data_IF_733335629450
#
_entry.id   IF_733335629450
#
_cell.length_a   1.000
_cell.length_b   1.000
_cell.length_c   1.000
_cell.angle_alpha   90.00
_cell.angle_beta   90.00
_cell.angle_gamma   90.00
#
_symmetry.space_group_name_H-M   'P 1'
#
loop_
_entity.id
_entity.type
_entity.pdbx_description
1 polymer ?
#
# COMPACT_ATOMS: atom_id res chain seq x y z
N UNK A 1 3.26 -51.27 -17.14
CA UNK A 1 2.27 -49.60 -17.28
C UNK A 1 2.17 -49.25 -16.12
N UNK A 2 3.51 -48.62 -15.96
CA UNK A 2 3.85 -47.42 -14.68
C UNK A 2 3.68 -46.07 -15.05
N UNK A 3 3.33 -45.18 -15.08
CA UNK A 3 3.92 -43.86 -15.15
C UNK A 3 3.23 -42.82 -15.77
N UNK A 4 2.40 -42.01 -15.13
CA UNK A 4 1.76 -40.85 -15.69
C UNK A 4 1.01 -40.16 -14.62
N UNK A 5 1.22 -40.33 -13.47
CA UNK A 5 0.62 -39.63 -12.50
C UNK A 5 1.44 -38.55 -10.96
N UNK A 6 2.59 -38.35 -11.89
CA UNK A 6 3.76 -37.10 -10.96
C UNK A 6 4.24 -36.07 -11.45
N UNK A 7 3.40 -35.95 -12.61
CA UNK A 7 3.69 -34.55 -13.35
C UNK A 7 3.05 -33.43 -13.32
N UNK A 8 1.64 -33.68 -12.55
CA UNK A 8 0.59 -32.80 -12.29
C UNK A 8 0.60 -31.66 -11.09
N UNK A 9 1.45 -32.04 -9.79
CA UNK A 9 1.66 -32.27 -8.43
C UNK A 9 2.72 -30.51 -8.26
N UNK A 10 3.53 -30.48 -9.39
CA UNK A 10 4.51 -29.46 -8.97
C UNK A 10 4.61 -27.84 -9.88
N UNK A 11 3.18 -27.77 -10.45
CA UNK A 11 2.87 -26.48 -11.21
C UNK A 11 1.98 -26.04 -10.27
N UNK A 12 1.17 -26.41 -9.05
CA UNK A 12 0.70 -25.56 -8.46
C UNK A 12 1.45 -25.20 -6.69
N UNK A 13 2.85 -25.04 -7.01
CA UNK A 13 3.31 -24.36 -5.73
C UNK A 13 4.02 -23.02 -6.15
N UNK A 14 4.15 -23.03 -7.28
CA UNK A 14 4.81 -21.35 -7.74
C UNK A 14 3.42 -20.12 -7.92
N UNK A 15 2.98 -20.50 -7.50
CA UNK A 15 1.81 -19.07 -7.70
C UNK A 15 1.45 -18.56 -6.37
N UNK A 16 2.51 -18.45 -5.52
CA UNK A 16 1.88 -17.58 -4.09
C UNK A 16 3.55 -16.84 -4.16
N UNK A 17 3.80 -15.76 -4.42
CA UNK A 17 4.01 -14.43 -3.89
C UNK A 17 4.01 -13.13 -5.25
N UNK A 18 3.51 -11.95 -4.22
CA UNK A 18 3.64 -10.55 -4.85
C UNK A 18 3.00 -9.63 -4.89
N UNK A 19 3.50 -8.27 -4.20
CA UNK A 19 2.04 -7.67 -3.90
C UNK A 19 1.87 -6.33 -5.09
N UNK A 20 1.29 -6.19 -5.51
CA UNK A 20 0.80 -5.23 -6.32
C UNK A 20 -0.07 -4.12 -6.02
N UNK A 21 -0.34 -2.84 -5.35
CA UNK A 21 -1.58 -1.98 -5.90
C UNK A 21 -1.62 -1.73 -7.13
N UNK A 22 -2.07 -2.47 -8.19
CA UNK A 22 -2.28 -2.17 -9.58
C UNK A 22 -3.65 -1.83 -9.66
N UNK A 23 -3.89 -0.65 -9.50
CA UNK A 23 -5.09 0.24 -9.48
C UNK A 23 -4.54 1.37 -10.25
N UNK A 24 -5.69 1.75 -11.49
CA UNK A 24 -5.25 3.37 -12.01
C UNK A 24 -5.62 3.96 -11.35
N UNK A 25 -5.12 4.39 -10.22
CA UNK A 25 -5.75 5.48 -9.33
C UNK A 25 -6.48 6.57 -9.64
N UNK A 26 -5.71 7.12 -10.43
CA UNK A 26 -6.00 8.14 -11.39
C UNK A 26 -7.46 7.68 -12.14
N UNK A 27 -7.69 6.64 -12.74
CA UNK A 27 -8.98 5.91 -13.66
C UNK A 27 -10.38 5.88 -11.92
N UNK A 28 -10.91 6.70 -12.55
CA UNK A 28 -12.49 6.26 -11.12
C UNK A 28 -13.60 5.56 -12.18
N UNK A 29 -14.17 4.55 -11.32
CA UNK A 29 -15.29 4.23 -11.74
C UNK A 29 -16.15 4.64 -12.19
N UNK A 30 -17.19 4.46 -13.40
CA UNK A 30 -18.43 5.03 -13.92
C UNK A 30 -19.19 5.17 -12.40
N UNK A 31 -20.80 5.89 -12.37
CA UNK A 31 -21.58 6.08 -11.58
C UNK A 31 -21.94 4.41 -11.11
N UNK A 32 -22.25 4.25 -9.84
CA UNK A 32 -23.10 3.14 -9.69
C UNK A 32 -21.64 1.68 -9.89
N UNK A 33 -20.59 1.66 -10.62
CA UNK A 33 -19.55 0.75 -10.43
C UNK A 33 -18.81 0.93 -9.25
N UNK A 34 -18.74 -0.07 -8.50
CA UNK A 34 -17.87 -0.17 -7.36
C UNK A 34 -16.73 -1.26 -7.62
N UNK A 35 -15.81 -1.41 -6.67
CA UNK A 35 -15.07 -2.43 -6.57
C UNK A 35 -14.02 -3.07 -5.20
N UNK A 36 -14.26 -4.37 -4.95
CA UNK A 36 -13.82 -4.60 -4.24
C UNK A 36 -12.46 -5.41 -4.61
N UNK A 37 -11.18 -4.81 -3.50
CA UNK A 37 -9.97 -4.96 -3.71
C UNK A 37 -9.60 -6.13 -1.92
N UNK A 38 -9.23 -7.37 -2.41
CA UNK A 38 -8.54 -8.28 -1.37
C UNK A 38 -7.00 -8.68 -1.38
N UNK A 39 -6.36 -7.74 -1.01
CA UNK A 39 -4.83 -8.10 -0.75
C UNK A 39 -4.16 -8.77 0.43
N UNK A 40 -3.06 -9.59 0.12
CA UNK A 40 -2.76 -10.40 1.05
C UNK A 40 -1.36 -9.75 0.62
N UNK A 41 -0.69 -9.57 2.24
CA UNK A 41 0.99 -9.09 1.63
C UNK A 41 1.25 -10.01 3.19
N UNK A 42 2.60 -10.69 2.80
CA UNK A 42 3.85 -10.90 3.87
C UNK A 42 4.80 -9.83 3.47
N UNK A 43 5.82 -9.42 4.75
CA UNK A 43 6.70 -8.66 4.36
C UNK A 43 7.74 -8.96 5.84
N UNK A 44 8.57 -8.84 5.29
CA UNK A 44 10.15 -9.22 6.49
C UNK A 44 11.37 -7.63 6.02
N UNK A 45 11.19 -7.20 7.31
CA UNK A 45 11.67 -5.75 7.39
C UNK A 45 13.33 -6.28 8.62
N UNK A 46 14.69 -6.11 8.75
CA UNK A 46 15.78 -6.98 8.86
C UNK A 46 16.63 -6.01 9.26
N UNK A 47 16.48 -4.23 8.08
CA UNK A 47 17.62 -3.48 9.19
C UNK A 47 16.43 -2.25 9.68
N UNK A 48 17.45 -1.59 10.34
CA UNK A 48 16.57 -0.26 11.21
C UNK A 48 17.73 0.67 11.03
N UNK A 49 17.25 1.89 9.81
CA UNK A 49 18.11 2.79 9.13
C UNK A 49 17.78 4.44 9.94
N UNK A 50 19.26 4.44 10.74
CA UNK A 50 18.75 5.55 11.44
C UNK A 50 20.11 6.93 10.41
N UNK A 51 19.75 8.17 10.67
CA UNK A 51 19.99 9.22 10.09
C UNK A 51 21.61 9.02 9.68
N UNK A 52 22.76 8.11 10.11
CA UNK A 52 24.13 8.40 10.01
C UNK A 52 24.53 6.68 10.04
N UNK A 53 23.71 5.80 10.18
CA UNK A 53 24.26 3.98 10.62
C UNK A 53 23.18 3.43 10.27
N UNK A 54 23.09 2.02 9.97
CA UNK A 54 21.94 1.33 9.67
C UNK A 54 23.00 -0.22 10.40
N UNK A 55 22.16 -1.05 11.22
CA UNK A 55 22.08 -1.87 11.86
C UNK A 55 21.30 -3.22 12.31
N UNK A 56 21.46 -4.28 12.12
CA UNK A 56 20.44 -4.75 12.44
C UNK A 56 19.63 -5.90 14.11
N UNK A 57 19.18 -4.97 14.55
CA UNK A 57 18.06 -4.79 15.67
C UNK A 57 17.40 -6.38 15.89
N UNK A 58 17.19 -7.19 14.74
CA UNK A 58 16.08 -8.20 15.02
C UNK A 58 15.44 -7.79 13.32
N UNK A 59 14.35 -8.93 13.88
CA UNK A 59 13.32 -9.09 12.18
C UNK A 59 12.20 -8.65 13.04
N UNK A 60 11.14 -8.06 11.92
CA UNK A 60 9.65 -7.87 11.64
C UNK A 60 9.07 -8.99 10.96
N UNK A 61 8.70 -9.69 11.00
CA UNK A 61 7.57 -10.31 10.36
C UNK A 61 6.53 -9.39 10.23
N UNK A 62 5.90 -9.51 8.98
CA UNK A 62 4.48 -8.80 9.28
C UNK A 62 3.79 -9.58 8.03
N UNK A 63 2.13 -9.89 8.54
CA UNK A 63 1.35 -10.51 7.35
C UNK A 63 0.28 -9.21 7.42
N UNK A 64 -0.41 -8.61 6.38
CA UNK A 64 -1.32 -8.32 6.22
C UNK A 64 -2.84 -8.24 5.49
N UNK A 65 -3.71 -8.11 5.92
CA UNK A 65 -4.57 -8.58 4.69
C UNK A 65 -5.58 -7.10 4.35
N UNK A 66 -5.91 -6.40 3.43
CA UNK A 66 -6.52 -5.21 3.10
C UNK A 66 -7.52 -5.62 2.47
N UNK A 67 -8.42 -4.98 2.96
CA UNK A 67 -9.45 -4.59 2.23
C UNK A 67 -10.03 -3.24 1.43
N UNK A 68 -9.97 -3.07 0.59
CA UNK A 68 -9.91 -1.93 -0.29
C UNK A 68 -11.35 -1.82 -0.63
N UNK A 69 -12.28 -0.89 -0.89
CA UNK A 69 -13.41 -0.60 -1.63
C UNK A 69 -13.74 0.57 -1.98
N UNK A 70 -14.12 0.50 -3.52
CA UNK A 70 -14.14 1.85 -4.28
C UNK A 70 -15.53 1.93 -4.81
N UNK A 71 -16.40 2.97 -4.79
CA UNK A 71 -17.33 3.12 -5.32
C UNK A 71 -17.40 4.85 -6.41
N UNK A 72 -17.58 4.58 -7.52
CA UNK A 72 -18.44 5.70 -8.07
C UNK A 72 -19.62 6.53 -7.84
N UNK A 73 -19.98 7.32 -7.22
CA UNK A 73 -20.81 8.24 -6.93
C UNK A 73 -21.64 8.93 -8.53
N UNK A 74 -20.63 9.48 -8.73
CA UNK A 74 -20.91 10.17 -10.35
C UNK A 74 -19.58 10.05 -11.26
N UNK A 75 -19.65 9.91 -12.64
CA UNK A 75 -18.87 9.74 -13.31
C UNK A 75 -17.32 10.45 -13.07
N UNK A 76 -17.34 11.26 -12.21
CA UNK A 76 -16.26 12.03 -11.96
C UNK A 76 -15.91 12.37 -10.15
N UNK A 77 -16.73 11.53 -9.67
CA UNK A 77 -16.54 11.20 -8.17
C UNK A 77 -16.54 9.72 -7.49
N UNK A 78 -15.89 9.46 -6.99
CA UNK A 78 -15.28 8.39 -6.62
C UNK A 78 -14.99 8.54 -5.19
N UNK A 79 -15.97 7.48 -4.02
CA UNK A 79 -15.30 7.08 -2.65
C UNK A 79 -14.55 5.65 -2.54
N UNK A 80 -13.94 5.86 -1.49
CA UNK A 80 -12.90 4.65 -0.89
C UNK A 80 -12.95 4.20 0.15
N UNK A 81 -12.83 3.56 0.98
CA UNK A 81 -12.66 2.80 1.96
C UNK A 81 -11.33 1.85 2.15
N UNK A 82 -10.31 1.52 2.77
CA UNK A 82 -9.87 0.51 3.08
C UNK A 82 -9.94 -0.04 4.67
N UNK A 83 -9.91 -0.87 4.73
CA UNK A 83 -9.87 -2.13 5.92
C UNK A 83 -8.71 -2.89 6.06
N UNK A 84 -7.29 -2.28 6.33
CA UNK A 84 -6.35 -3.25 7.03
C UNK A 84 -6.71 -3.79 8.15
N UNK A 85 -6.15 -5.42 8.43
CA UNK A 85 -5.62 -6.35 9.51
C UNK A 85 -4.61 -6.56 9.40
N UNK A 86 -3.66 -6.69 10.17
CA UNK A 86 -2.64 -7.41 10.18
C UNK A 86 -1.75 -8.07 11.12
N UNK A 87 -1.38 -9.05 11.01
CA UNK A 87 -0.55 -9.85 12.15
C UNK A 87 1.37 -9.44 12.21
N UNK A 88 1.99 -8.77 13.21
CA UNK A 88 3.34 -8.67 13.84
C UNK A 88 3.87 -9.36 14.40
N UNK A 89 5.26 -9.72 13.99
CA UNK A 89 6.35 -10.15 15.45
C UNK A 89 7.36 -10.06 14.94
N UNK A 90 7.81 -9.45 16.37
CA UNK A 90 9.29 -8.63 16.24
C UNK A 90 9.94 -10.13 17.17
N UNK A 91 11.20 -10.15 16.08
CA UNK A 91 12.26 -11.13 16.55
C UNK A 91 13.55 -10.53 16.79
N UNK A 92 14.06 -10.67 18.10
CA UNK A 92 15.58 -10.12 17.59
C UNK A 92 15.84 -9.76 19.70
N UNK A 93 16.84 -9.44 19.78
CA UNK A 93 17.89 -9.14 21.01
C UNK A 93 17.56 -7.38 21.77
N UNK A 94 17.01 -6.94 20.89
CA UNK A 94 16.84 -5.75 21.31
C UNK A 94 15.18 -4.92 21.04
N UNK A 95 14.52 -5.46 22.11
CA UNK A 95 13.41 -4.88 21.48
C UNK A 95 12.96 -3.43 22.71
N UNK A 96 11.87 -2.97 22.26
CA UNK A 96 11.45 -2.04 22.78
C UNK A 96 11.55 -2.15 24.13
N UNK A 97 12.04 -1.14 25.08
CA UNK A 97 12.11 -1.08 26.54
C UNK A 97 11.16 0.07 26.95
N UNK A 98 10.50 -0.41 28.14
CA UNK A 98 9.41 0.69 29.19
C UNK A 98 10.28 1.55 29.88
N UNK A 99 9.59 2.61 30.45
CA UNK A 99 10.39 3.45 31.07
C UNK A 99 11.08 2.37 32.57
N UNK A 100 10.35 1.73 33.11
CA UNK A 100 10.63 0.98 34.12
C UNK A 100 11.61 -0.42 33.97
N UNK A 101 11.90 -0.10 32.22
CA UNK A 101 12.63 -1.46 31.91
C UNK A 101 11.97 -2.67 31.60
N UNK A 102 10.98 -2.72 31.57
CA UNK A 102 10.30 -4.14 30.94
C UNK A 102 10.26 -4.12 29.58
N UNK A 103 9.88 -4.94 29.10
CA UNK A 103 9.79 -5.03 27.49
C UNK A 103 8.23 -4.91 27.23
N UNK A 104 8.30 -3.55 25.48
CA UNK A 104 7.16 -3.54 25.57
C UNK A 104 6.31 -4.70 25.20
N UNK A 105 4.98 -5.03 24.88
CA UNK A 105 4.12 -5.60 24.94
C UNK A 105 4.38 -6.49 23.89
N UNK A 106 4.26 -5.67 22.86
CA UNK A 106 4.33 -6.11 21.28
C UNK A 106 5.59 -7.07 20.61
N UNK A 107 6.72 -6.72 21.37
CA UNK A 107 8.00 -7.10 21.44
C UNK A 107 8.65 -8.61 21.91
N UNK A 108 7.28 -9.12 22.65
CA UNK A 108 7.59 -10.42 23.56
C UNK A 108 7.59 -11.55 22.12
N UNK A 109 8.10 -11.56 21.10
CA UNK A 109 8.35 -12.23 20.43
C UNK A 109 7.26 -13.49 19.60
N UNK A 110 5.74 -13.28 19.99
CA UNK A 110 4.99 -14.03 19.40
C UNK A 110 4.11 -12.63 18.42
N UNK A 111 2.94 -13.45 17.53
CA UNK A 111 2.48 -12.99 16.59
C UNK A 111 1.08 -12.25 17.49
N UNK A 112 0.73 -10.80 17.14
CA UNK A 112 -0.07 -10.02 17.36
C UNK A 112 -1.06 -9.87 16.55
N UNK A 113 -2.12 -10.31 16.63
CA UNK A 113 -2.89 -9.91 15.38
C UNK A 113 -3.89 -8.47 15.61
N UNK A 114 -4.15 -7.68 14.65
CA UNK A 114 -5.33 -6.79 15.01
C UNK A 114 -5.62 -5.75 13.70
N UNK A 115 -6.78 -5.12 13.64
CA UNK A 115 -7.20 -4.30 12.80
C UNK A 115 -6.31 -2.87 12.85
N UNK A 116 -5.81 -2.35 11.67
CA UNK A 116 -4.77 -1.48 11.37
C UNK A 116 -5.95 -0.05 11.66
N UNK A 117 -4.74 1.12 10.89
CA UNK A 117 -5.44 2.22 10.43
C UNK A 117 -6.35 2.13 9.45
N UNK A 118 -7.66 2.64 9.96
CA UNK A 118 -8.56 2.89 8.82
C UNK A 118 -7.94 4.38 7.59
N UNK A 119 -8.79 3.96 6.34
CA UNK A 119 -8.39 4.57 5.69
C UNK A 119 -9.96 5.04 4.45
N UNK A 120 -10.13 6.51 4.17
CA UNK A 120 -11.43 7.35 3.88
C UNK A 120 -10.74 7.99 2.51
N UNK A 121 -11.22 8.01 1.40
CA UNK A 121 -10.71 9.10 0.28
C UNK A 121 -12.04 9.31 -0.16
N UNK A 122 -11.59 10.74 -1.15
CA UNK A 122 -12.52 10.89 -1.62
C UNK A 122 -11.94 11.53 -2.80
N UNK A 123 -11.94 10.91 -4.45
CA UNK A 123 -11.40 11.30 -5.55
C UNK A 123 -12.32 12.05 -6.72
N UNK A 124 -11.70 13.08 -7.01
CA UNK A 124 -12.38 13.47 -8.22
C UNK A 124 -11.46 13.71 -9.80
N UNK A 125 -12.60 13.31 -10.70
CA UNK A 125 -11.72 13.07 -11.89
C UNK A 125 -11.74 14.98 -12.85
N UNK A 126 -10.96 14.96 -12.75
CA UNK A 126 -10.41 16.66 -13.55
C UNK A 126 -10.27 16.53 -14.77
N UNK A 127 -9.48 15.93 -15.35
CA UNK A 127 -9.28 15.00 -16.56
C UNK A 127 -9.20 14.10 -17.18
N UNK A 128 -10.05 13.32 -17.83
CA UNK A 128 -10.44 12.50 -18.43
C UNK A 128 -9.92 11.56 -19.63
N UNK A 129 -9.31 12.91 -20.24
CA UNK A 129 -8.99 12.58 -22.11
C UNK A 129 -7.18 12.94 -22.33
N UNK A 130 -6.50 12.14 -22.76
CA UNK A 130 -4.97 11.82 -23.14
C UNK A 130 -4.52 11.54 -21.76
N UNK A 131 -4.16 12.22 -20.58
CA UNK A 131 -3.52 12.66 -19.81
C UNK A 131 -5.09 12.53 -18.50
N UNK A 132 -5.00 11.01 -17.79
CA UNK A 132 -6.15 11.45 -16.71
C UNK A 132 -5.61 12.00 -15.71
N UNK A 133 -6.05 12.85 -14.46
CA UNK A 133 -5.66 13.86 -13.58
C UNK A 133 -7.04 13.93 -12.58
N UNK A 134 -6.26 13.39 -11.43
CA UNK A 134 -7.52 12.81 -10.40
C UNK A 134 -6.77 13.41 -9.05
N UNK A 135 -7.33 14.73 -8.53
CA UNK A 135 -7.15 15.41 -6.95
C UNK A 135 -7.79 14.51 -6.14
N UNK A 136 -7.43 14.45 -5.39
CA UNK A 136 -7.80 13.71 -4.38
C UNK A 136 -7.72 14.03 -2.63
N UNK A 137 -8.42 13.88 -1.64
CA UNK A 137 -8.00 14.02 0.09
C UNK A 137 -8.49 12.96 0.39
N UNK A 138 -7.71 12.87 1.60
CA UNK A 138 -7.99 11.34 2.14
C UNK A 138 -7.64 11.50 4.03
N UNK A 139 -8.21 10.43 4.56
CA UNK A 139 -7.81 10.55 6.17
C UNK A 139 -7.66 9.27 6.18
N UNK A 140 -6.49 9.05 7.24
CA UNK A 140 -6.17 7.94 7.97
C UNK A 140 -6.84 7.98 9.27
N UNK A 141 -7.14 7.33 10.20
CA UNK A 141 -7.87 7.54 11.60
C UNK A 141 -7.64 5.33 12.16
N UNK A 142 -7.07 5.63 13.32
CA UNK A 142 -6.95 4.58 14.22
C UNK A 142 -8.34 4.16 14.29
N UNK A 143 -8.49 2.24 13.85
CA UNK A 143 -9.46 1.71 14.14
C UNK A 143 -10.15 1.64 15.88
N UNK A 144 -8.86 1.47 16.25
CA UNK A 144 -9.47 1.39 17.93
C UNK A 144 -8.42 1.74 18.40
N UNK A 145 -8.07 2.09 19.76
CA UNK A 145 -6.96 2.26 20.79
C UNK A 145 -6.29 0.93 20.73
N UNK A 146 -4.89 0.75 20.17
CA UNK A 146 -3.83 0.05 20.01
C UNK A 146 -2.47 0.55 20.70
N UNK A 147 -1.48 -0.38 21.14
CA UNK A 147 -0.32 -0.24 21.58
C UNK A 147 0.46 -0.04 20.26
N UNK A 148 1.02 1.15 20.70
CA UNK A 148 2.08 1.80 19.32
C UNK A 148 3.68 1.77 19.37
N UNK A 149 4.09 1.81 20.53
CA UNK A 149 5.05 1.61 21.31
C UNK A 149 5.98 0.26 21.03
N UNK A 150 6.58 -0.52 19.79
CA UNK A 150 7.03 -1.78 19.52
C UNK A 150 7.10 -1.72 18.23
N UNK A 151 8.60 -2.24 17.68
CA UNK A 151 8.99 -2.78 16.34
C UNK A 151 7.80 -3.76 15.78
N UNK A 152 7.16 -4.33 16.64
CA UNK A 152 6.17 -5.35 15.92
C UNK A 152 4.60 -3.93 15.87
N UNK A 153 4.98 -2.83 16.00
CA UNK A 153 3.49 -2.23 16.12
C UNK A 153 2.66 -2.20 15.05
N UNK A 154 1.57 -2.30 14.77
CA UNK A 154 0.28 -2.76 13.72
C UNK A 154 0.21 -1.39 12.97
N UNK A 155 0.42 -0.04 13.39
CA UNK A 155 0.30 0.94 12.92
C UNK A 155 0.87 2.36 13.83
N UNK A 156 0.72 3.90 13.30
CA UNK A 156 1.23 5.04 14.31
C UNK A 156 -0.28 5.20 15.41
N UNK A 157 -1.05 4.67 15.19
CA UNK A 157 -2.16 4.92 16.29
C UNK A 157 -2.42 6.64 16.24
N UNK A 158 -2.59 7.18 14.54
CA UNK A 158 -2.34 8.75 14.95
C UNK A 158 -3.45 9.03 13.85
N UNK A 159 -4.18 10.54 13.96
CA UNK A 159 -5.02 11.15 12.61
C UNK A 159 -3.74 11.59 12.03
N UNK A 160 -4.31 11.35 10.09
CA UNK A 160 -3.69 12.02 9.20
C UNK A 160 -4.48 12.16 8.23
N UNK A 161 -5.02 13.58 7.63
CA UNK A 161 -5.29 14.12 6.80
C UNK A 161 -4.04 14.18 5.40
N UNK A 162 -4.66 13.23 4.21
CA UNK A 162 -3.90 13.42 3.21
C UNK A 162 -4.21 14.50 1.73
N UNK A 163 -3.74 14.89 1.12
CA UNK A 163 -4.26 15.81 -0.46
C UNK A 163 -3.08 15.67 -1.09
N UNK A 164 -3.78 15.25 -2.65
CA UNK A 164 -3.26 15.15 -3.57
C UNK A 164 -3.53 15.08 -4.67
N UNK A 165 -2.58 14.38 -5.47
CA UNK A 165 -3.14 13.97 -7.27
C UNK A 165 -2.60 12.76 -7.58
N UNK A 166 -3.30 11.86 -8.55
CA UNK A 166 -3.01 11.12 -9.59
C UNK A 166 -3.12 11.27 -10.60
N UNK A 167 -2.32 10.58 -11.46
CA UNK A 167 -2.12 10.89 -12.90
C UNK A 167 -1.80 9.39 -13.30
N UNK A 168 -2.31 9.50 -14.88
CA UNK A 168 -2.24 8.45 -16.01
C UNK A 168 -2.37 8.35 -17.25
N UNK A 169 -1.23 7.83 -17.86
CA UNK A 169 -1.75 7.85 -19.40
C UNK A 169 -1.58 6.19 -19.67
N UNK A 170 -2.04 6.08 -21.00
CA UNK A 170 -1.86 4.64 -21.39
C UNK A 170 -1.88 5.20 -22.92
N UNK A 171 -0.71 4.89 -23.44
CA UNK A 171 -0.04 4.63 -24.74
C UNK A 171 -0.68 3.44 -25.66
N UNK A 172 -1.45 3.58 -26.26
CA UNK A 172 -2.75 2.38 -26.94
C UNK A 172 -1.68 1.55 -28.11
N UNK A 173 -0.83 2.57 -28.73
CA UNK A 173 0.10 1.67 -30.01
C UNK A 173 1.01 1.80 -29.58
N UNK A 174 1.93 1.30 -28.27
CA UNK A 174 2.87 0.71 -27.60
C UNK A 174 2.56 -0.35 -26.39
N UNK A 175 1.43 -0.16 -26.33
CA UNK A 175 1.09 -1.46 -25.02
C UNK A 175 1.58 -1.10 -23.85
N UNK A 176 1.87 0.07 -23.77
CA UNK A 176 2.32 0.39 -22.05
C UNK A 176 1.37 1.48 -21.49
N UNK A 177 1.22 1.67 -20.47
CA UNK A 177 0.54 2.59 -19.68
C UNK A 177 1.82 2.93 -18.16
N UNK A 178 1.52 4.49 -18.07
CA UNK A 178 2.41 5.22 -16.68
C UNK A 178 1.35 6.25 -16.09
N UNK A 179 1.38 5.69 -14.25
CA UNK A 179 0.62 6.01 -13.28
C UNK A 179 1.35 6.90 -12.62
N UNK A 180 1.04 7.77 -11.64
CA UNK A 180 1.80 8.36 -10.53
C UNK A 180 0.77 8.93 -9.75
N UNK A 181 0.98 8.88 -8.32
CA UNK A 181 0.44 9.53 -7.19
C UNK A 181 1.24 10.02 -6.41
N UNK A 182 1.11 11.38 -5.99
CA UNK A 182 1.67 12.14 -5.11
C UNK A 182 0.77 12.76 -4.07
N UNK A 183 0.71 12.68 -3.03
CA UNK A 183 0.18 13.30 -1.41
C UNK A 183 1.14 14.02 -0.72
N UNK A 184 0.83 14.94 -0.57
CA UNK A 184 1.48 15.47 1.34
C UNK A 184 0.25 15.15 2.23
N UNK A 185 0.86 14.58 3.52
CA UNK A 185 0.39 14.30 4.28
C UNK A 185 1.04 14.83 5.50
N UNK A 186 -0.32 15.08 6.29
CA UNK A 186 -0.30 16.18 7.52
C UNK A 186 -1.09 15.21 9.07
N UNK A 187 -0.07 15.32 10.10
CA UNK A 187 -1.02 14.24 11.16
C UNK A 187 -0.95 14.79 12.21
N UNK A 188 -1.98 14.21 13.12
CA UNK A 188 -2.35 15.09 14.31
C UNK A 188 -0.59 15.66 15.00
N UNK A 189 -1.34 16.35 16.02
CA UNK A 189 -0.12 17.61 16.65
C UNK A 189 -0.38 15.24 17.99
N UNK A 190 1.63 15.16 17.92
CA UNK A 190 1.69 14.84 19.01
C UNK A 190 3.08 14.85 20.07
N UNK A 191 2.85 14.71 21.12
CA UNK A 191 4.16 15.86 22.10
C UNK A 191 4.68 17.06 20.83
N UNK A 192 3.81 18.44 20.88
CA UNK A 192 4.21 19.14 20.40
C UNK A 192 4.96 19.08 18.75
N UNK A 193 5.11 17.48 18.33
CA UNK A 193 5.84 17.66 17.47
C UNK A 193 4.01 17.64 16.12
N UNK A 194 3.73 18.48 15.18
CA UNK A 194 3.06 18.02 13.94
C UNK A 194 3.62 17.33 12.98
N UNK A 195 3.57 16.11 12.36
CA UNK A 195 4.47 15.12 11.56
C UNK A 195 3.81 15.77 10.28
N UNK A 196 5.00 16.01 9.22
CA UNK A 196 4.33 16.16 7.74
C UNK A 196 5.33 15.12 6.90
N UNK A 197 4.75 15.30 5.76
CA UNK A 197 5.53 14.12 4.94
C UNK A 197 4.39 14.33 3.38
N UNK A 198 5.47 13.93 2.30
CA UNK A 198 5.29 13.15 1.14
C UNK A 198 5.26 12.01 1.09
N UNK A 199 3.84 11.65 -0.10
CA UNK A 199 4.04 9.89 -0.20
C UNK A 199 3.93 10.29 -2.01
N UNK A 200 4.82 9.55 -2.52
CA UNK A 200 4.82 8.93 -3.96
C UNK A 200 5.07 7.61 -4.48
N UNK A 201 4.41 7.63 -5.68
CA UNK A 201 4.35 6.30 -6.22
C UNK A 201 4.48 6.09 -7.50
N UNK A 202 5.21 5.75 -8.20
CA UNK A 202 4.90 5.64 -9.69
C UNK A 202 4.85 3.76 -10.19
N UNK A 203 4.29 3.83 -11.23
CA UNK A 203 3.78 2.18 -11.77
C UNK A 203 3.73 2.42 -13.43
N UNK A 204 4.50 1.89 -14.06
CA UNK A 204 4.87 1.91 -15.31
C UNK A 204 4.26 0.24 -15.88
N UNK A 205 3.47 0.16 -16.38
CA UNK A 205 3.20 -1.44 -17.07
C UNK A 205 2.81 -1.35 -18.72
N UNK A 206 3.39 -3.02 -18.19
CA UNK A 206 3.23 -3.14 -19.96
C UNK A 206 2.46 -4.50 -20.40
N UNK A 207 1.68 -4.21 -21.22
CA UNK A 207 0.14 -5.23 -22.03
C UNK A 207 1.54 -6.36 -22.54
N UNK A 208 1.64 -7.83 -21.60
CA UNK A 208 2.06 -8.69 -23.00
C UNK A 208 1.04 -9.14 -23.95
N UNK A 209 -0.25 -9.50 -23.19
CA UNK A 209 -1.65 -9.70 -23.73
C UNK A 209 -2.47 -9.03 -23.30
N UNK A 210 -3.95 -9.25 -24.21
CA UNK A 210 -5.19 -8.39 -23.30
C UNK A 210 -5.14 -8.75 -21.91
N UNK A 211 -4.80 -9.98 -21.56
CA UNK A 211 -5.05 -10.60 -19.94
C UNK A 211 -4.07 -10.29 -19.13
N UNK A 212 -2.73 -9.77 -19.63
CA UNK A 212 -1.67 -10.32 -19.08
C UNK A 212 -0.86 -9.31 -19.06
N UNK A 213 -0.33 -8.81 -17.78
CA UNK A 213 0.21 -6.97 -17.62
C UNK A 213 1.48 -7.41 -16.54
N UNK A 214 3.00 -6.83 -16.96
CA UNK A 214 3.76 -6.72 -16.33
C UNK A 214 3.98 -4.81 -15.77
N UNK A 215 4.20 -4.75 -14.48
CA UNK A 215 4.26 -4.05 -13.55
C UNK A 215 6.00 -3.70 -12.86
N UNK A 216 6.29 -2.21 -13.16
CA UNK A 216 7.60 -1.84 -12.39
C UNK A 216 6.98 -0.94 -11.52
N UNK A 217 7.07 -0.85 -9.98
CA UNK A 217 6.64 -0.38 -9.18
C UNK A 217 7.71 0.54 -8.34
N UNK A 218 7.51 1.93 -7.99
CA UNK A 218 8.31 2.74 -6.66
C UNK A 218 7.49 3.40 -6.13
N UNK A 219 7.64 3.50 -5.06
CA UNK A 219 6.99 3.91 -4.17
C UNK A 219 7.44 4.47 -2.63
N UNK A 220 7.19 5.22 -1.97
CA UNK A 220 8.35 6.20 -1.36
C UNK A 220 7.61 7.65 -0.31
N UNK A 221 8.08 7.80 0.63
CA UNK A 221 7.81 8.38 1.97
C UNK A 221 9.11 9.37 2.02
N UNK A 222 8.73 10.72 2.23
CA UNK A 222 9.37 12.16 2.64
C UNK A 222 9.31 12.29 4.12
N UNK A 223 9.92 12.57 5.34
CA UNK A 223 9.28 12.87 6.15
C UNK A 223 10.19 15.14 6.34
N UNK A 224 9.35 15.42 6.18
CA UNK A 224 9.35 16.85 6.17
C UNK A 224 9.84 17.71 7.77
N UNK A 225 8.77 17.04 8.73
CA UNK A 225 9.27 17.44 10.07
C UNK A 225 8.81 16.85 11.36
N UNK A 226 9.37 16.60 12.04
CA UNK A 226 9.96 15.46 13.08
C UNK A 226 11.12 14.84 13.77
N UNK A 227 11.03 14.21 14.66
CA UNK A 227 12.63 13.99 15.39
C UNK A 227 13.34 13.15 14.01
N UNK A 228 14.85 13.14 14.63
CA UNK A 228 15.67 12.23 14.00
C UNK A 228 16.03 11.31 14.57
N UNK A 229 16.00 10.07 14.72
CA UNK A 229 16.30 8.86 15.92
C UNK A 229 17.56 8.50 15.63
N UNK A 230 18.59 8.36 17.06
CA UNK A 230 19.81 8.20 16.96
C UNK A 230 20.17 7.07 17.95
N UNK A 231 21.00 6.50 17.96
CA UNK A 231 21.63 5.75 18.82
C UNK A 231 21.55 5.72 20.13
N UNK A 232 21.77 7.02 20.56
CA UNK A 232 21.06 7.71 21.83
C UNK A 232 20.14 7.90 22.37
N UNK A 233 18.85 8.17 21.23
CA UNK A 233 17.60 8.56 21.45
C UNK A 233 17.21 8.63 22.93
N UNK A 234 17.18 7.14 23.31
CA UNK A 234 16.34 6.95 24.74
C UNK A 234 17.13 7.44 25.80
N UNK A 235 18.43 7.96 25.53
CA UNK A 235 18.83 8.57 26.93
C UNK A 235 19.06 9.87 26.92
N UNK A 236 18.71 10.72 25.42
CA UNK A 236 18.87 11.87 25.31
C UNK A 236 16.95 12.63 25.14
N UNK A 237 16.47 11.88 24.93
CA UNK A 237 15.10 12.34 24.61
C UNK A 237 14.34 12.20 25.69
N UNK A 238 13.61 13.16 26.62
CA UNK A 238 12.26 13.50 27.10
C UNK A 238 11.65 12.10 26.89
N UNK A 239 11.48 10.94 27.75
CA UNK A 239 10.95 10.13 27.72
C UNK A 239 9.17 10.14 26.94
N UNK A 240 8.54 11.01 27.04
CA UNK A 240 7.25 10.97 26.26
C UNK A 240 7.70 11.44 25.01
N UNK A 241 8.59 12.12 24.19
CA UNK A 241 8.83 12.25 22.83
C UNK A 241 9.40 10.47 22.55
N UNK A 242 10.16 9.73 23.20
CA UNK A 242 11.05 8.48 23.08
C UNK A 242 9.75 7.48 22.77
N UNK A 243 8.88 7.46 24.15
CA UNK A 243 7.64 6.51 24.04
C UNK A 243 6.99 7.13 22.51
N UNK A 244 6.98 8.38 22.17
CA UNK A 244 6.39 8.26 20.49
C UNK A 244 7.02 8.45 19.14
N UNK A 245 8.16 8.07 19.38
CA UNK A 245 9.10 8.32 18.19
C UNK A 245 8.57 7.90 17.28
N UNK A 246 8.13 6.92 16.90
CA UNK A 246 7.55 6.08 15.88
C UNK A 246 6.36 6.83 15.18
N UNK A 247 5.65 7.69 16.01
CA UNK A 247 4.95 8.73 15.65
C UNK A 247 5.31 9.82 15.36
N UNK A 248 6.29 10.69 15.35
CA UNK A 248 6.72 11.70 15.29
C UNK A 248 8.41 12.07 14.28
N UNK A 249 9.16 10.43 14.02
CA UNK A 249 9.93 10.48 13.06
C UNK A 249 9.67 10.86 12.28
N UNK A 250 11.06 11.95 11.84
CA UNK A 250 11.35 12.31 10.10
C UNK A 250 11.53 11.02 9.49
N UNK A 251 10.91 10.48 9.20
CA UNK A 251 11.18 8.97 8.07
C UNK A 251 11.04 9.22 6.93
N UNK A 252 11.96 8.59 5.80
CA UNK A 252 12.53 8.55 5.01
C UNK A 252 12.24 7.42 4.05
N UNK A 253 11.76 6.86 3.16
CA UNK A 253 11.91 5.00 2.56
C UNK A 253 11.72 5.42 1.09
N UNK A 254 12.32 4.40 -0.05
CA UNK A 254 12.30 4.13 -1.12
C UNK A 254 12.12 2.91 -1.34
N UNK A 255 11.01 2.22 -1.88
CA UNK A 255 10.70 0.94 -1.87
C UNK A 255 10.77 0.91 -3.52
N UNK A 256 11.05 -0.17 -4.45
CA UNK A 256 11.16 -0.50 -5.86
C UNK A 256 10.58 -1.67 -5.96
N UNK A 257 10.22 -2.53 -7.32
CA UNK A 257 10.10 -3.55 -7.53
C UNK A 257 9.17 -3.53 -8.42
N UNK A 258 8.50 -5.14 -8.45
CA UNK A 258 7.35 -5.06 -9.76
C UNK A 258 6.87 -6.40 -9.36
N UNK A 259 6.07 -6.43 -10.60
CA UNK A 259 4.67 -7.44 -10.81
C UNK A 259 3.84 -7.87 -11.78
N UNK A 260 2.73 -8.68 -11.51
CA UNK A 260 2.19 -9.36 -12.38
C UNK A 260 0.80 -9.06 -12.54
N UNK A 261 0.10 -9.09 -13.41
CA UNK A 261 -1.58 -9.03 -13.26
C UNK A 261 -2.15 -9.66 -14.63
N UNK A 262 -3.37 -10.65 -13.91
CA UNK A 262 -4.24 -11.52 -14.90
C UNK A 262 -5.34 -10.60 -15.02
N UNK A 263 -6.21 -10.25 -15.97
CA UNK A 263 -7.35 -10.44 -16.19
C UNK A 263 -8.03 -11.74 -16.64
N UNK A 264 -8.91 -12.19 -15.51
CA UNK A 264 -9.85 -13.35 -15.36
C UNK A 264 -10.96 -13.31 -16.20
N UNK A 265 -11.57 -12.31 -16.02
CA UNK A 265 -12.59 -12.41 -16.73
C UNK A 265 -12.99 -10.47 -16.63
N UNK A 266 -14.40 -9.82 -17.57
CA UNK A 266 -14.19 -8.88 -17.08
C UNK A 266 -14.65 -8.06 -15.92
N UNK A 267 -14.63 -8.78 -14.76
CA UNK A 267 -14.93 -8.37 -13.61
C UNK A 267 -14.08 -8.74 -12.33
N UNK A 268 -12.85 -9.74 -12.90
CA UNK A 268 -12.08 -10.20 -11.74
C UNK A 268 -10.55 -10.01 -12.62
N UNK A 269 -9.86 -9.37 -11.85
CA UNK A 269 -8.46 -9.65 -11.82
C UNK A 269 -7.67 -9.98 -10.57
N UNK A 270 -6.72 -10.53 -10.87
CA UNK A 270 -5.85 -11.23 -9.82
C UNK A 270 -4.20 -10.64 -10.27
N UNK A 271 -3.41 -10.71 -9.59
CA UNK A 271 -2.79 -9.87 -9.18
C UNK A 271 -1.65 -10.34 -8.07
N UNK A 272 0.01 -9.93 -8.74
CA UNK A 272 0.78 -10.45 -7.52
C UNK A 272 2.31 -9.53 -7.95
N UNK A 273 2.90 -8.74 -7.20
CA UNK A 273 4.45 -8.36 -7.40
C UNK A 273 5.37 -8.41 -5.79
N UNK A 274 6.77 -8.04 -6.05
CA UNK A 274 7.43 -7.69 -5.27
C UNK A 274 8.05 -5.90 -5.01
N UNK A 275 8.11 -6.03 -4.06
CA UNK A 275 8.96 -4.55 -3.56
C UNK A 275 9.94 -5.10 -2.33
N UNK A 276 11.39 -4.14 -2.35
CA UNK A 276 12.28 -4.19 -1.48
C UNK A 276 12.69 -2.59 -1.11
N UNK A 277 13.09 -2.81 0.17
CA UNK A 277 13.63 -1.03 0.50
C UNK A 277 15.04 -1.12 -0.24
N UNK A 278 15.15 0.17 -1.09
CA UNK A 278 16.31 0.44 -1.97
C UNK A 278 17.04 1.84 -1.38
N UNK A 279 16.50 2.46 -0.38
CA UNK A 279 16.85 3.75 0.47
C UNK A 279 15.52 3.86 1.73
N UNK A 280 16.24 4.12 2.61
CA UNK A 280 15.88 4.51 3.94
C UNK A 280 16.41 5.14 4.90
N UNK A 281 16.22 5.83 5.60
CA UNK A 281 16.16 6.78 6.75
C UNK A 281 15.35 7.08 7.56
N UNK A 282 16.27 6.86 9.17
CA UNK A 282 15.08 7.25 10.10
C UNK A 282 13.89 5.79 10.17
N UNK A 283 13.89 4.53 9.48
CA UNK A 283 12.89 3.68 8.96
C UNK A 283 13.24 2.52 9.32
N UNK A 284 12.57 1.35 9.21
CA UNK A 284 12.59 0.32 9.00
C UNK A 284 12.91 -0.32 7.80
N UNK A 285 13.61 -1.26 6.98
CA UNK A 285 14.02 -1.61 5.62
C UNK A 285 13.73 -2.49 5.47
N UNK A 286 12.88 -3.08 4.78
CA UNK A 286 11.94 -4.69 4.23
C UNK A 286 12.86 -5.02 3.11
N UNK A 287 13.03 -6.29 3.67
CA UNK A 287 14.05 -6.66 2.91
C UNK A 287 13.77 -7.72 1.59
N UNK A 288 12.07 -7.68 2.00
CA UNK A 288 11.15 -7.87 0.89
C UNK A 288 9.94 -7.60 1.39
N UNK A 289 8.39 -7.40 0.43
CA UNK A 289 7.21 -7.51 0.96
C UNK A 289 6.40 -8.19 -0.44
N UNK A 290 5.87 -9.22 -0.10
CA UNK A 290 5.19 -9.87 -0.94
C UNK A 290 3.94 -9.83 -1.13
N UNK A 291 3.17 -9.68 -1.79
CA UNK A 291 1.49 -9.43 -2.00
C UNK A 291 0.76 -10.41 -3.05
N UNK A 292 -0.27 -10.79 -2.45
CA UNK A 292 -1.13 -11.68 -3.90
C UNK A 292 -2.46 -10.80 -3.52
N UNK A 293 -3.43 -10.60 -4.32
CA UNK A 293 -4.79 -10.01 -4.45
C UNK A 293 -5.72 -10.62 -5.54
N UNK A 294 -6.93 -9.89 -5.61
CA UNK A 294 -8.00 -10.48 -6.43
C UNK A 294 -8.57 -8.74 -6.25
N UNK A 295 -9.47 -8.46 -7.55
CA UNK A 295 -9.97 -7.30 -7.33
C UNK A 295 -11.34 -8.09 -8.26
N UNK A 296 -12.31 -7.60 -7.29
CA UNK A 296 -14.11 -7.56 -8.05
C UNK A 296 -14.45 -6.31 -8.49
N UNK A 297 -14.79 -6.27 -9.92
CA UNK A 297 -15.61 -4.90 -10.47
C UNK A 297 -17.09 -5.06 -10.17
N UNK A 298 -18.06 -4.73 -10.26
CA UNK A 298 -19.44 -4.76 -9.61
C UNK A 298 -20.15 -3.32 -10.35
N UNK A 299 -21.32 -3.90 -10.83
CA UNK A 299 -22.31 -2.71 -11.11
C UNK A 299 -23.65 -2.30 -10.34
N UNK A 300 -23.90 -1.70 -10.36
CA UNK A 300 -26.05 -1.50 -10.02
C UNK A 300 -26.85 -1.88 -11.15
N UNK A 301 -27.80 -2.70 -10.56
CA UNK A 301 -28.69 -3.11 -11.78
C UNK A 301 -29.50 -2.07 -12.70
N UNK A 302 -29.59 -1.17 -11.75
CA UNK A 302 -30.61 0.20 -12.26
C UNK A 302 -29.58 1.40 -13.34
N UNK A 303 -28.45 0.68 -13.01
CA UNK A 303 -27.28 1.86 -13.91
C UNK A 303 -27.37 1.15 -15.26
N UNK A 304 -27.14 -0.61 -15.29
CA UNK A 304 -27.38 -1.27 -16.19
C UNK A 304 -28.73 -0.88 -17.28
N UNK A 305 -29.43 -0.57 -16.93
CA UNK A 305 -30.50 -0.12 -17.98
C UNK A 305 -30.86 1.38 -18.77
N UNK A 306 -29.78 2.08 -17.82
CA UNK A 306 -29.37 3.19 -18.24
C UNK A 306 -28.68 3.77 -19.54
N UNK A 307 -27.98 2.76 -19.41
CA UNK A 307 -26.26 2.91 -19.96
C UNK A 307 -25.94 2.52 -21.27
N UNK A 308 -27.09 1.85 -22.22
CA UNK A 308 -27.11 1.06 -23.57
C UNK A 308 -26.34 2.09 -24.76
N UNK A 309 -25.93 3.60 -23.89
CA UNK A 309 -24.92 4.30 -25.18
C UNK A 309 -23.69 5.07 -25.42
N UNK A 310 -23.51 4.20 -23.49
CA UNK A 310 -22.11 5.26 -23.29
C UNK A 310 -20.96 3.69 -23.36
N UNK A 311 -20.17 3.84 -24.22
CA UNK A 311 -18.85 3.00 -24.54
C UNK A 311 -17.78 3.34 -23.35
N UNK A 312 -17.84 1.96 -22.46
CA UNK A 312 -17.05 1.71 -21.72
C UNK A 312 -15.29 2.16 -21.95
N UNK A 313 -14.89 3.52 -21.51
CA UNK A 313 -13.74 4.14 -22.03
C UNK A 313 -12.26 3.17 -21.33
N UNK A 314 -12.82 2.59 -19.86
CA UNK A 314 -11.97 1.60 -19.35
C UNK A 314 -12.07 0.36 -19.79
N UNK A 315 -12.53 -0.42 -20.90
CA UNK A 315 -12.90 -1.92 -21.87
C UNK A 315 -12.12 -1.57 -23.17
N UNK A 316 -11.77 0.14 -23.30
CA UNK A 316 -11.63 0.35 -25.01
C UNK A 316 -10.03 0.45 -24.91
N UNK A 317 -9.67 0.91 -23.62
CA UNK A 317 -8.29 0.73 -24.00
C UNK A 317 -7.24 0.33 -24.01
N UNK A 318 -7.75 -1.30 -23.13
CA UNK A 318 -7.19 -2.63 -22.92
C UNK A 318 -7.74 -3.07 -24.40
N UNK A 319 -8.56 -3.16 -25.36
CA UNK A 319 -8.94 -4.12 -26.35
C UNK A 319 -8.15 -3.13 -27.54
N UNK A 320 -7.91 -1.91 -27.58
CA UNK A 320 -7.66 -1.06 -28.66
C UNK A 320 -6.16 -1.44 -28.91
N UNK A 321 -5.00 -1.88 -27.89
CA UNK A 321 -3.94 -1.65 -27.78
C UNK A 321 -2.97 -2.66 -28.65
N UNK A 322 -4.10 -3.86 -28.65
CA UNK A 322 -3.64 -4.49 -29.56
C UNK A 322 -3.96 -5.11 -30.83
N UNK A 323 -4.61 -4.09 -31.69
CA UNK A 323 -5.02 -3.75 -33.07
C UNK A 323 -4.21 -2.82 -33.40
#
# INVERSE_FOLDING_TARGET
MIGTRRAVLCIATLVLVVPAYSRAQAMLPEKGEGSVAMLFTNSLATKHYLPTTAFDRGHIDANSLLVDFTFGLTDRVAVSVSLPFVATRYRGRSPHLLENGQRALLDDGSWHVTPQDLRFGVRYNLMQRGVVITPFVGTVTPSHRYDFFAHASPGRATHEILAGVSAARVFTGRGMFVQGRYALGVGERVVGSRPRHSEGQVEIGYFLTESVRLVGLAAGRYGHTGIDITTSSRSTLPWEQYYNHDRIAREHALNAGGGVSLTLSDSIDVFASILTTVAARNSHAMKYSLTAGVSWTFRQPEVRAAGNQATPLARCVCQKAVQ
#
